data_IF_768080131781
#
_entry.id   IF_768080131781
#
_cell.length_a   1.000
_cell.length_b   1.000
_cell.length_c   1.000
_cell.angle_alpha   90.00
_cell.angle_beta   90.00
_cell.angle_gamma   90.00
#
_symmetry.space_group_name_H-M   'P 1'
#
loop_
_entity.id
_entity.type
_entity.pdbx_description
1 polymer ?
#
# COMPACT_ATOMS: atom_id res chain seq x y z
N UNK A 1 -22.76 21.96 -73.75
CA UNK A 1 -21.74 20.91 -72.69
C UNK A 1 -22.10 20.93 -71.85
N UNK A 2 -22.67 19.51 -71.34
CA UNK A 2 -23.20 19.02 -70.38
C UNK A 2 -22.47 18.56 -69.19
N UNK A 3 -22.75 18.47 -67.97
CA UNK A 3 -22.29 18.02 -66.95
C UNK A 3 -22.87 18.45 -65.12
N UNK A 4 -24.22 17.93 -65.14
CA UNK A 4 -24.57 18.17 -63.95
C UNK A 4 -25.06 16.78 -62.95
N UNK A 5 -24.46 16.66 -61.87
CA UNK A 5 -25.10 15.42 -61.08
C UNK A 5 -23.12 14.65 -60.69
N UNK A 6 -23.57 13.72 -59.07
CA UNK A 6 -24.49 13.44 -58.61
C UNK A 6 -24.15 13.24 -57.04
N UNK A 7 -24.29 13.99 -56.17
CA UNK A 7 -24.20 13.95 -54.47
C UNK A 7 -24.11 12.36 -54.45
N UNK A 8 -22.70 11.99 -53.25
CA UNK A 8 -22.78 11.01 -52.50
C UNK A 8 -22.76 11.68 -51.30
N UNK A 9 -24.03 10.89 -50.35
CA UNK A 9 -23.89 10.63 -48.98
C UNK A 9 -23.94 9.58 -48.35
N UNK A 10 -22.71 9.41 -47.72
CA UNK A 10 -22.82 8.42 -46.52
C UNK A 10 -23.32 8.13 -45.67
N UNK A 11 -24.37 7.28 -45.63
CA UNK A 11 -25.11 7.16 -44.70
C UNK A 11 -24.12 6.69 -43.56
N UNK A 12 -23.80 6.89 -42.37
CA UNK A 12 -23.43 6.16 -41.27
C UNK A 12 -24.41 5.52 -40.29
N UNK A 13 -24.60 4.47 -40.49
CA UNK A 13 -25.43 3.94 -39.67
C UNK A 13 -24.53 3.49 -38.39
N UNK A 14 -25.14 4.22 -37.48
CA UNK A 14 -24.96 4.00 -35.93
C UNK A 14 -25.61 2.92 -35.32
N UNK A 15 -24.69 2.05 -35.01
CA UNK A 15 -25.18 0.54 -34.34
C UNK A 15 -25.34 0.91 -32.91
N UNK A 16 -26.32 1.65 -32.45
CA UNK A 16 -26.44 1.58 -31.22
C UNK A 16 -26.56 0.07 -30.50
N UNK A 17 -25.18 -0.87 -30.21
CA UNK A 17 -24.99 -1.49 -29.52
C UNK A 17 -25.62 -1.22 -28.23
N UNK A 18 -26.57 -1.69 -27.77
CA UNK A 18 -27.09 -1.65 -26.21
C UNK A 18 -26.25 -2.51 -25.38
N UNK A 19 -25.22 -2.06 -24.94
CA UNK A 19 -24.49 -2.71 -24.30
C UNK A 19 -25.14 -2.86 -23.07
N UNK A 20 -25.98 -4.31 -22.54
CA UNK A 20 -26.40 -4.33 -21.31
C UNK A 20 -24.87 -4.02 -19.98
N UNK A 21 -25.04 -2.75 -19.15
CA UNK A 21 -24.52 -2.79 -18.11
C UNK A 21 -24.78 -3.80 -16.92
N UNK A 22 -24.00 -4.81 -17.60
CA UNK A 22 -24.28 -5.95 -16.62
C UNK A 22 -24.04 -5.22 -14.76
N UNK A 23 -25.21 -4.99 -14.77
CA UNK A 23 -25.86 -4.28 -12.99
C UNK A 23 -24.98 -5.15 -12.05
N UNK A 24 -23.17 -5.15 -11.73
CA UNK A 24 -22.70 -5.63 -10.91
C UNK A 24 -23.33 -5.83 -10.17
N UNK A 25 -23.80 -6.85 -9.43
CA UNK A 25 -24.37 -7.26 -7.76
C UNK A 25 -23.28 -6.63 -7.02
N UNK A 26 -23.12 -6.08 -6.01
CA UNK A 26 -22.51 -5.25 -5.04
C UNK A 26 -22.04 -6.53 -3.88
N UNK A 27 -23.05 -7.44 -3.66
CA UNK A 27 -23.09 -8.43 -3.20
C UNK A 27 -22.39 -9.84 -3.73
N UNK A 28 -22.02 -9.26 -4.81
CA UNK A 28 -21.30 -11.01 -5.42
C UNK A 28 -19.79 -11.02 -4.94
N UNK A 29 -19.40 -12.33 -4.06
CA UNK A 29 -17.90 -12.16 -3.81
C UNK A 29 -16.56 -12.29 -4.97
N UNK A 30 -16.35 -11.57 -4.98
CA UNK A 30 -15.14 -11.68 -5.81
C UNK A 30 -13.54 -11.91 -5.42
N UNK A 31 -12.34 -12.23 -5.63
CA UNK A 31 -11.26 -12.57 -5.11
C UNK A 31 -10.56 -11.47 -4.73
N UNK A 32 -10.41 -10.67 -3.46
CA UNK A 32 -10.02 -9.72 -2.92
C UNK A 32 -8.25 -10.20 -2.52
N UNK A 33 -7.24 -9.10 -3.31
CA UNK A 33 -5.98 -9.48 -2.70
C UNK A 33 -5.51 -7.97 -2.52
N UNK A 34 -4.91 -8.10 -1.86
CA UNK A 34 -4.22 -6.86 -0.78
C UNK A 34 -2.76 -7.16 -0.81
N UNK A 35 -1.64 -6.21 -1.55
CA UNK A 35 0.10 -6.49 -1.05
C UNK A 35 0.31 -5.43 -0.85
N UNK A 36 1.47 -5.52 -0.59
CA UNK A 36 2.60 -4.96 0.06
C UNK A 36 3.69 -4.95 -0.75
N UNK A 37 4.06 -4.01 -1.42
CA UNK A 37 5.25 -3.98 -2.74
C UNK A 37 6.16 -3.16 -2.24
N UNK A 38 7.65 -3.52 -2.02
CA UNK A 38 8.90 -2.94 -1.78
C UNK A 38 8.89 -1.95 -3.31
N UNK A 39 8.99 -0.57 -3.14
CA UNK A 39 9.22 0.03 -4.34
C UNK A 39 10.42 -0.29 -5.16
N UNK A 40 11.59 -0.31 -4.53
CA UNK A 40 12.90 -0.55 -4.91
C UNK A 40 13.18 -1.37 -5.17
N UNK A 41 12.27 -2.76 -5.35
CA UNK A 41 13.14 -4.42 -5.47
C UNK A 41 11.55 -4.68 -6.45
N UNK A 42 10.58 -4.26 -6.66
CA UNK A 42 9.35 -4.17 -7.47
C UNK A 42 8.99 -5.88 -6.41
N UNK A 43 9.31 -6.13 -5.62
CA UNK A 43 8.97 -7.12 -4.76
C UNK A 43 7.72 -7.32 -3.75
N UNK A 44 6.50 -8.00 -4.26
CA UNK A 44 5.83 -7.72 -2.70
C UNK A 44 6.37 -9.13 -1.85
N UNK A 45 6.28 -8.04 -0.71
CA UNK A 45 6.78 -8.32 0.42
C UNK A 45 5.75 -9.04 1.49
N UNK A 46 4.08 -8.25 1.27
CA UNK A 46 2.91 -9.23 1.56
C UNK A 46 1.97 -9.51 1.13
N UNK A 47 1.11 -10.53 0.99
CA UNK A 47 0.01 -10.72 0.32
C UNK A 47 -1.31 -11.51 0.92
N UNK A 48 -2.40 -11.02 1.22
CA UNK A 48 -3.39 -11.49 1.66
C UNK A 48 -4.39 -11.29 1.01
N UNK A 49 -5.07 -12.71 0.46
CA UNK A 49 -6.44 -12.93 -0.58
C UNK A 49 -7.64 -13.26 0.57
N UNK A 50 -8.44 -13.06 -0.18
CA UNK A 50 -10.15 -13.63 0.55
C UNK A 50 -11.24 -13.92 -0.70
N UNK A 51 -12.08 -14.62 -0.70
CA UNK A 51 -13.15 -14.65 -1.48
C UNK A 51 -14.23 -13.64 -0.33
N UNK A 52 -14.58 -12.65 -0.49
CA UNK A 52 -16.05 -11.75 -0.59
C UNK A 52 -16.59 -10.27 -1.16
N UNK A 53 -17.34 -9.68 -0.82
CA UNK A 53 -17.76 -8.88 -1.66
C UNK A 53 -16.92 -7.66 -1.62
N UNK A 54 -16.84 -6.76 -2.92
CA UNK A 54 -15.83 -5.53 -2.83
C UNK A 54 -16.19 -4.64 -1.94
N UNK A 55 -14.94 -3.99 -1.08
CA UNK A 55 -14.94 -2.88 0.21
C UNK A 55 -15.34 -3.34 1.51
N UNK A 56 -15.61 -5.16 1.44
CA UNK A 56 -15.75 -5.47 2.72
C UNK A 56 -14.89 -6.20 4.03
N UNK A 57 -13.81 -6.17 3.08
CA UNK A 57 -12.75 -6.87 3.60
C UNK A 57 -11.30 -6.31 3.88
N UNK A 58 -10.77 -5.69 4.52
CA UNK A 58 -9.78 -4.98 5.39
C UNK A 58 -8.84 -5.90 6.24
N UNK A 59 -7.48 -6.39 5.67
CA UNK A 59 -6.80 -7.41 6.56
C UNK A 59 -5.83 -6.67 7.31
N UNK A 60 -5.39 -7.27 8.70
CA UNK A 60 -4.21 -6.47 8.68
C UNK A 60 -2.87 -7.21 7.77
N UNK A 61 -2.13 -6.56 7.69
CA UNK A 61 -1.29 -6.66 7.24
C UNK A 61 0.28 -6.16 7.42
N UNK A 62 1.52 -7.15 7.04
CA UNK A 62 2.58 -6.23 8.18
C UNK A 62 3.79 -7.08 7.28
N UNK A 63 5.00 -6.13 8.13
CA UNK A 63 6.24 -6.47 7.29
C UNK A 63 7.38 -6.50 7.73
N UNK A 64 8.54 -6.82 7.86
CA UNK A 64 9.94 -6.67 8.50
C UNK A 64 10.29 -5.25 8.41
N UNK A 65 10.60 -4.31 8.71
CA UNK A 65 11.28 -3.18 8.20
C UNK A 65 12.81 -3.51 7.72
N UNK A 66 13.71 -4.31 8.16
CA UNK A 66 14.98 -5.24 7.35
C UNK A 66 14.83 -5.72 6.03
N UNK A 67 13.54 -5.89 5.74
CA UNK A 67 13.15 -6.72 4.42
C UNK A 67 13.63 -5.24 2.94
N UNK A 68 13.24 -3.96 3.38
CA UNK A 68 12.65 -3.35 2.88
C UNK A 68 13.66 -1.80 2.61
N UNK A 69 14.52 -1.82 3.89
CA UNK A 69 15.66 -0.78 4.67
C UNK A 69 17.02 -1.34 4.87
N UNK A 70 17.81 -1.43 3.88
CA UNK A 70 19.31 -1.89 3.92
C UNK A 70 19.64 -1.45 5.70
N UNK A 71 19.56 -0.21 6.26
CA UNK A 71 20.42 0.25 7.44
C UNK A 71 19.65 -0.90 8.50
N UNK A 72 18.18 -1.03 8.48
CA UNK A 72 17.75 -2.05 9.49
C UNK A 72 18.34 -2.79 9.45
N UNK A 73 18.36 -3.69 8.40
CA UNK A 73 18.81 -5.04 8.18
C UNK A 73 20.01 -5.09 8.35
N UNK A 74 20.99 -4.38 8.73
CA UNK A 74 22.32 -3.98 9.67
C UNK A 74 22.38 -4.01 10.85
N UNK A 75 21.20 -3.72 11.44
CA UNK A 75 21.21 -3.22 12.94
C UNK A 75 20.78 -4.13 13.55
N UNK A 76 21.05 -4.61 14.69
CA UNK A 76 20.42 -5.77 15.93
C UNK A 76 18.97 -5.11 16.10
N UNK A 77 18.04 -6.40 15.90
CA UNK A 77 16.54 -6.30 16.11
C UNK A 77 15.99 -5.09 17.34
N UNK A 78 16.64 -5.23 18.90
CA UNK A 78 16.41 -3.75 19.61
C UNK A 78 16.77 -3.32 19.30
N UNK A 79 17.70 -2.53 18.62
CA UNK A 79 18.50 -1.35 18.13
C UNK A 79 16.92 -0.56 16.80
N UNK A 80 16.54 -1.92 16.43
CA UNK A 80 15.67 -1.24 14.85
C UNK A 80 13.98 -0.40 16.00
N UNK A 81 13.70 -1.24 16.54
CA UNK A 81 12.73 -1.12 17.83
C UNK A 81 12.46 0.04 19.07
N UNK A 82 13.65 0.19 19.03
CA UNK A 82 14.18 1.26 20.19
C UNK A 82 13.89 2.25 19.52
N UNK A 83 14.95 2.36 18.20
CA UNK A 83 14.84 3.83 17.65
C UNK A 83 13.96 4.36 16.84
N UNK A 84 13.05 3.07 16.23
CA UNK A 84 12.04 3.79 15.63
C UNK A 84 11.55 3.83 14.54
N UNK A 85 10.05 3.94 13.79
CA UNK A 85 10.40 4.73 12.69
C UNK A 85 9.39 5.96 12.57
N UNK A 86 9.50 6.39 11.33
CA UNK A 86 8.11 7.36 11.18
C UNK A 86 7.83 7.16 9.60
N UNK A 87 6.49 7.26 9.35
CA UNK A 87 6.17 7.04 7.75
C UNK A 87 4.96 8.48 7.20
N UNK A 88 5.35 8.66 6.20
CA UNK A 88 4.53 10.02 5.30
C UNK A 88 3.86 8.69 4.30
N UNK A 89 2.54 9.62 3.95
CA UNK A 89 1.89 8.89 2.65
C UNK A 89 2.48 9.87 1.83
N UNK A 90 2.44 9.30 0.35
CA UNK A 90 2.99 9.49 -1.03
C UNK A 90 1.61 10.85 -1.09
N UNK A 91 1.96 11.70 -1.83
CA UNK A 91 1.03 13.08 -1.64
C UNK A 91 1.61 13.50 -3.44
N UNK A 92 1.05 14.73 -3.80
CA UNK A 92 1.09 15.18 -5.36
C UNK A 92 1.87 16.77 -4.89
N UNK A 93 1.49 17.13 -3.39
CA UNK A 93 2.03 18.56 -2.60
C UNK A 93 3.85 18.46 -2.49
N UNK A 94 4.51 17.99 -3.02
CA UNK A 94 6.08 17.83 -2.86
C UNK A 94 6.63 18.99 -2.90
N UNK A 95 5.89 20.05 -2.52
CA UNK A 95 6.54 21.36 -2.16
C UNK A 95 6.67 21.60 -0.53
N UNK A 96 5.12 20.83 0.27
CA UNK A 96 5.69 20.65 1.62
C UNK A 96 6.36 19.64 1.92
N UNK A 97 6.19 18.49 1.53
CA UNK A 97 6.34 17.13 1.87
C UNK A 97 7.53 16.22 1.51
N UNK A 98 8.22 17.09 0.39
CA UNK A 98 8.61 16.15 -0.76
C UNK A 98 8.02 15.22 -1.13
N UNK A 99 8.91 14.68 -2.69
CA UNK A 99 8.83 13.60 -3.20
C UNK A 99 9.23 12.26 -2.90
N UNK A 100 9.52 11.56 -3.66
CA UNK A 100 9.98 9.95 -3.56
C UNK A 100 11.21 9.74 -2.94
N UNK A 101 12.22 11.19 -3.47
CA UNK A 101 13.51 11.16 -2.64
C UNK A 101 13.95 11.66 -1.39
N UNK A 102 12.76 11.85 -0.69
CA UNK A 102 12.73 12.62 0.52
C UNK A 102 12.00 11.51 1.39
N UNK A 103 10.92 10.40 0.66
CA UNK A 103 10.15 9.73 1.52
C UNK A 103 9.06 10.44 1.92
N UNK A 104 8.69 11.10 0.99
CA UNK A 104 7.04 11.97 1.59
C UNK A 104 7.59 13.02 2.95
N UNK A 105 8.79 12.77 3.52
CA UNK A 105 9.23 13.09 5.24
C UNK A 105 9.93 14.42 4.82
N UNK A 106 10.01 15.13 4.05
CA UNK A 106 10.53 16.46 4.56
C UNK A 106 10.24 17.37 5.09
N UNK A 107 9.21 16.99 5.80
CA UNK A 107 8.93 18.08 7.18
C UNK A 107 8.22 17.18 8.65
N UNK A 108 8.32 16.95 9.47
CA UNK A 108 7.45 16.55 10.63
C UNK A 108 6.53 16.62 10.56
N UNK A 109 5.53 17.86 9.72
CA UNK A 109 4.24 17.59 9.53
C UNK A 109 3.51 16.80 8.62
N UNK A 110 4.58 16.29 8.21
CA UNK A 110 3.99 15.18 6.95
C UNK A 110 3.50 13.98 7.64
N UNK A 111 4.05 13.23 8.89
CA UNK A 111 4.49 12.34 9.28
C UNK A 111 2.91 11.90 9.97
N UNK A 112 2.42 10.83 9.56
CA UNK A 112 1.10 10.33 9.82
C UNK A 112 1.00 8.99 10.61
N UNK A 113 2.44 8.22 10.71
CA UNK A 113 2.52 7.37 11.79
C UNK A 113 3.72 7.22 12.22
N UNK A 114 4.02 6.56 13.23
CA UNK A 114 5.77 6.51 13.73
C UNK A 114 5.54 5.45 15.57
N UNK A 115 6.58 5.00 15.35
CA UNK A 115 6.72 4.01 16.65
C UNK A 115 8.21 4.06 16.76
N UNK A 116 8.74 3.30 18.45
CA UNK A 116 9.78 3.31 18.84
C UNK A 116 9.89 3.40 20.05
N UNK A 117 11.15 3.66 21.34
CA UNK A 117 10.86 3.84 22.45
C UNK A 117 10.36 5.32 22.88
N UNK A 118 10.05 6.11 21.76
CA UNK A 118 9.68 7.38 21.57
C UNK A 118 8.44 7.71 20.79
N UNK A 119 7.99 8.43 20.77
CA UNK A 119 6.73 8.59 19.77
C UNK A 119 6.22 9.80 19.55
N UNK A 120 5.93 10.44 18.63
CA UNK A 120 5.46 11.56 18.30
C UNK A 120 4.19 12.02 18.47
N UNK A 121 3.16 12.32 18.23
CA UNK A 121 1.82 12.76 17.84
C UNK A 121 1.65 13.36 16.73
N UNK A 122 1.02 12.18 16.39
CA UNK A 122 0.89 12.78 14.80
C UNK A 122 -0.84 12.66 14.51
N UNK A 123 -1.07 13.15 13.03
CA UNK A 123 -2.65 13.22 12.85
C UNK A 123 -3.14 12.22 12.39
N UNK A 124 -4.41 11.86 12.86
CA UNK A 124 -5.13 10.48 12.40
C UNK A 124 -5.52 10.68 11.16
N UNK A 125 -5.33 11.15 10.15
CA UNK A 125 -5.93 11.38 8.91
C UNK A 125 -5.64 10.88 7.61
N UNK A 126 -4.27 9.94 8.03
CA UNK A 126 -4.23 9.01 6.66
C UNK A 126 -5.11 7.48 6.41
N UNK A 127 -5.15 7.10 5.36
CA UNK A 127 -5.79 5.80 4.96
C UNK A 127 -5.44 4.53 6.09
N UNK A 128 -4.16 4.27 6.64
CA UNK A 128 -3.70 3.65 6.91
C UNK A 128 -2.59 3.84 8.44
N UNK A 129 -2.47 3.33 9.36
CA UNK A 129 -1.61 3.10 10.49
C UNK A 129 -0.66 2.16 10.43
N UNK A 130 0.55 2.82 10.77
CA UNK A 130 2.25 1.63 11.04
C UNK A 130 2.83 1.47 12.17
N UNK A 131 2.62 0.38 12.85
CA UNK A 131 3.07 0.64 14.48
C UNK A 131 4.08 -1.01 14.26
N UNK A 132 4.78 -0.87 15.32
CA UNK A 132 5.81 -2.00 15.62
C UNK A 132 4.57 -2.82 16.21
N UNK A 133 4.57 -4.34 15.33
CA UNK A 133 4.09 -5.54 16.33
C UNK A 133 3.78 -5.51 18.30
N UNK A 134 5.56 -5.59 18.06
CA UNK A 134 5.81 -6.14 19.33
C UNK A 134 6.74 -5.52 19.93
N UNK A 135 6.51 -5.54 21.38
CA UNK A 135 7.31 -5.01 22.67
C UNK A 135 8.92 -5.41 22.69
N UNK A 136 9.99 -4.31 22.62
CA UNK A 136 11.14 -4.83 22.27
C UNK A 136 12.27 -4.49 23.85
N UNK A 137 12.94 -5.77 24.12
CA UNK A 137 13.66 -5.48 25.42
C UNK A 137 14.69 -4.60 25.73
N UNK A 138 14.40 -3.29 25.33
CA UNK A 138 14.99 -2.06 25.33
C UNK A 138 16.36 -2.15 24.37
N UNK A 139 16.62 -1.03 24.95
CA UNK A 139 17.82 -0.61 23.60
C UNK A 139 19.11 -1.33 23.99
N UNK A 140 19.12 -1.38 25.39
CA UNK A 140 20.63 -1.79 25.79
C UNK A 140 20.79 -3.92 25.94
N UNK A 141 20.23 -4.38 25.88
CA UNK A 141 19.78 -5.23 25.66
C UNK A 141 20.42 -6.27 24.18
N UNK A 142 21.55 -7.09 24.43
CA UNK A 142 22.24 -7.29 23.31
C UNK A 142 21.27 -8.63 22.60
N UNK A 143 20.66 -8.60 21.26
CA UNK A 143 20.62 -9.00 20.66
C UNK A 143 20.82 -9.55 19.17
N UNK A 144 21.19 -10.79 18.28
CA UNK A 144 21.66 -10.70 17.77
C UNK A 144 20.95 -10.45 16.36
N UNK A 145 22.14 -10.30 15.10
CA UNK A 145 21.31 -9.76 13.74
C UNK A 145 20.39 -10.60 13.20
N UNK A 146 19.05 -10.56 12.86
CA UNK A 146 18.23 -11.43 11.90
C UNK A 146 18.73 -11.45 10.92
N UNK A 147 20.33 -11.59 10.58
CA UNK A 147 21.29 -11.89 9.38
C UNK A 147 20.42 -13.21 9.10
N UNK A 148 20.08 -13.52 7.70
CA UNK A 148 19.41 -14.63 6.92
C UNK A 148 18.11 -15.48 7.38
N UNK A 149 17.71 -14.27 8.21
CA UNK A 149 16.34 -14.70 8.50
C UNK A 149 15.08 -14.28 8.49
N UNK A 150 14.17 -14.96 7.49
CA UNK A 150 12.91 -14.49 7.18
C UNK A 150 11.99 -13.89 7.95
N UNK A 151 11.13 -13.01 7.17
CA UNK A 151 10.28 -12.36 8.52
C UNK A 151 9.07 -12.86 8.96
N UNK A 152 8.88 -12.27 10.40
CA UNK A 152 7.77 -13.25 10.98
C UNK A 152 7.35 -12.92 11.97
N UNK A 153 5.92 -12.41 12.42
CA UNK A 153 5.03 -11.83 13.14
C UNK A 153 5.49 -11.14 14.35
N UNK A 154 6.33 -12.10 14.86
CA UNK A 154 6.85 -12.46 15.90
C UNK A 154 8.37 -11.52 16.18
N UNK A 155 8.47 -11.16 15.10
CA UNK A 155 10.05 -10.32 15.00
C UNK A 155 10.11 -8.54 15.76
N UNK A 156 10.89 -8.13 16.09
CA UNK A 156 10.44 -7.30 16.83
C UNK A 156 10.82 -5.81 15.84
N UNK A 157 11.06 -5.86 14.69
CA UNK A 157 10.79 -5.06 13.04
C UNK A 157 9.86 -5.23 12.70
N UNK A 158 9.03 -6.40 12.88
CA UNK A 158 7.41 -6.37 12.53
C UNK A 158 6.27 -5.12 12.30
N UNK A 159 6.47 -4.47 11.35
CA UNK A 159 5.33 -3.44 11.19
C UNK A 159 4.42 -3.88 10.91
N UNK A 160 2.93 -3.85 11.65
CA UNK A 160 1.89 -4.08 11.48
C UNK A 160 0.81 -2.48 10.19
N UNK A 161 0.34 -2.91 9.54
CA UNK A 161 -0.41 -1.78 8.64
C UNK A 161 -2.10 -2.13 8.77
N UNK A 162 -2.41 -1.10 9.46
CA UNK A 162 -3.89 -1.34 10.02
C UNK A 162 -4.74 -0.18 8.95
N UNK A 163 -5.94 -0.28 8.17
CA UNK A 163 -6.62 0.53 7.60
C UNK A 163 -7.24 1.12 8.80
N UNK A 164 -7.32 2.67 8.18
CA UNK A 164 -8.24 3.65 9.36
C UNK A 164 -9.54 3.67 8.75
N UNK A 165 -10.30 4.03 9.65
CA UNK A 165 -11.76 4.80 9.44
C UNK A 165 -11.73 5.21 7.86
N UNK A 166 -10.81 5.93 7.96
CA UNK A 166 -10.30 6.78 6.19
C UNK A 166 -10.06 6.19 5.14
N UNK A 167 -9.14 5.39 5.01
CA UNK A 167 -9.02 4.08 4.51
C UNK A 167 -10.26 3.01 4.44
N UNK A 168 -10.81 2.53 4.93
CA UNK A 168 -12.00 2.00 5.18
C UNK A 168 -14.03 2.64 4.01
N UNK A 169 -13.03 3.84 4.24
CA UNK A 169 -14.40 4.26 3.99
C UNK A 169 -14.00 5.31 2.31
N UNK A 170 -12.53 5.30 2.17
CA UNK A 170 -12.66 5.16 0.50
C UNK A 170 -12.71 4.09 -0.37
N UNK A 171 -13.58 4.53 -1.22
CA UNK A 171 -14.09 4.02 -2.65
C UNK A 171 -13.05 2.83 -3.19
N UNK A 172 -13.95 1.12 -2.78
CA UNK A 172 -12.66 0.30 -3.09
C UNK A 172 -12.14 0.36 -4.66
N UNK A 173 -13.08 0.85 -5.11
CA UNK A 173 -12.08 0.94 -6.96
C UNK A 173 -11.47 2.46 -7.05
N UNK A 174 -11.29 3.48 -5.95
CA UNK A 174 -9.90 3.85 -6.14
C UNK A 174 -8.91 2.88 -5.88
N UNK A 175 -8.66 2.29 -5.11
CA UNK A 175 -7.69 1.14 -4.03
C UNK A 175 -7.45 0.87 -5.42
N UNK A 176 -8.52 0.27 -6.48
CA UNK A 176 -8.10 -0.81 -7.34
C UNK A 176 -7.34 0.09 -8.20
N UNK A 177 -7.22 1.09 -8.73
CA UNK A 177 -7.13 2.27 -10.05
C UNK A 177 -5.96 2.38 -9.24
N UNK A 178 -5.51 3.52 -8.73
CA UNK A 178 -4.47 4.15 -8.05
C UNK A 178 -3.63 3.74 -6.87
N UNK A 179 -2.47 3.83 -7.11
CA UNK A 179 -1.53 3.34 -6.15
C UNK A 179 -1.10 4.63 -4.90
N UNK A 180 -1.11 3.98 -4.03
CA UNK A 180 -0.93 4.79 -2.58
C UNK A 180 0.22 4.26 -1.98
N UNK A 181 0.97 5.44 -1.66
CA UNK A 181 2.61 4.96 -1.26
C UNK A 181 2.65 5.30 0.31
N UNK A 182 3.91 5.13 0.84
CA UNK A 182 4.44 5.27 1.70
C UNK A 182 5.55 5.47 2.11
N UNK A 183 6.42 6.19 2.32
CA UNK A 183 7.87 6.40 2.67
C UNK A 183 7.94 6.17 3.91
N UNK A 184 8.87 5.40 4.44
CA UNK A 184 9.27 5.04 6.27
C UNK A 184 10.46 4.58 5.95
N UNK A 185 10.74 5.79 6.85
CA UNK A 185 11.91 6.10 7.41
C UNK A 185 12.75 5.16 8.66
N UNK A 186 13.79 4.54 8.68
CA UNK A 186 14.17 4.64 9.72
C UNK A 186 14.79 5.42 10.84
N UNK A 187 14.39 5.58 12.02
CA UNK A 187 14.86 6.99 13.08
C UNK A 187 16.54 6.33 13.51
N UNK A 188 17.43 6.75 12.63
CA UNK A 188 18.84 5.69 13.43
C UNK A 188 19.28 7.61 12.86
N UNK A 189 20.20 8.23 13.98
CA UNK A 189 20.60 9.66 14.02
C UNK A 189 21.91 9.62 13.11
N UNK A 190 21.84 10.83 12.30
CA UNK A 190 22.44 11.01 10.98
C UNK A 190 22.37 11.01 9.52
N UNK A 191 22.25 9.68 9.39
CA UNK A 191 21.72 9.56 8.13
C UNK A 191 20.20 8.86 8.49
N UNK A 192 18.98 9.38 7.51
CA UNK A 192 17.72 8.92 7.88
C UNK A 192 17.40 8.38 6.91
N UNK A 193 17.70 6.77 6.22
CA UNK A 193 17.70 6.16 5.75
C UNK A 193 15.82 5.36 5.50
N UNK A 194 15.50 6.32 4.30
CA UNK A 194 14.03 5.81 4.01
C UNK A 194 13.97 4.05 2.82
N UNK A 195 12.87 3.85 3.15
CA UNK A 195 12.08 3.25 1.75
C UNK A 195 10.98 3.20 1.55
N UNK A 196 10.17 3.15 0.23
CA UNK A 196 9.12 3.37 -0.48
C UNK A 196 8.41 2.11 -0.83
N UNK A 197 7.23 2.26 -0.07
CA UNK A 197 6.33 1.01 0.09
C UNK A 197 5.19 1.31 -0.72
N UNK A 198 4.08 0.30 -1.90
CA UNK A 198 3.12 0.40 -1.94
C UNK A 198 2.05 -0.38 -1.81
N UNK A 199 0.88 -0.14 -0.96
CA UNK A 199 -0.20 -1.04 -0.89
C UNK A 199 -1.09 -0.73 -2.05
N UNK A 200 -1.38 -2.06 -2.62
CA UNK A 200 -2.32 -2.18 -4.02
C UNK A 200 -3.74 -3.38 -3.22
N UNK A 201 -4.90 -3.26 -3.89
CA UNK A 201 -5.50 -3.76 -3.97
C UNK A 201 -5.51 -4.23 -5.69
N UNK A 202 -6.42 -5.54 -5.51
CA UNK A 202 -6.90 -5.75 -6.98
C UNK A 202 -8.14 -6.85 -6.42
N UNK A 203 -9.30 -7.00 -7.68
CA UNK A 203 -10.72 -7.40 -7.79
C UNK A 203 -10.18 -8.43 -8.96
N UNK A 204 -10.74 -9.60 -8.69
CA UNK A 204 -10.68 -10.94 -9.59
C UNK A 204 -12.29 -11.48 -9.56
N UNK A 205 -12.85 -11.68 -10.81
CA UNK A 205 -14.31 -12.19 -10.72
C UNK A 205 -13.78 -13.80 -9.99
N UNK A 206 -14.13 -14.55 -9.55
CA UNK A 206 -14.09 -15.85 -9.01
C UNK A 206 -14.43 -16.83 -10.50
N UNK A 207 -14.03 -17.75 -10.61
CA UNK A 207 -14.17 -18.71 -11.83
C UNK A 207 -15.53 -19.19 -11.95
N UNK A 208 -16.23 -18.91 -13.17
CA UNK A 208 -17.48 -19.42 -13.53
C UNK A 208 -17.07 -21.35 -13.11
N UNK A 209 -18.09 -21.63 -12.52
CA UNK A 209 -18.18 -23.34 -12.27
C UNK A 209 -17.87 -23.54 -13.22
N UNK A 210 -17.30 -25.20 -13.55
CA UNK A 210 -17.44 -25.58 -14.78
C UNK A 210 -18.94 -25.67 -15.52
N UNK A 211 -19.25 -25.70 -16.13
CA UNK A 211 -20.26 -26.18 -17.01
C UNK A 211 -20.48 -27.55 -17.28
N UNK A 212 -21.25 -27.90 -16.31
CA UNK A 212 -21.33 -29.50 -16.59
C UNK A 212 -22.27 -29.96 -18.13
N UNK A 213 -22.00 -31.46 -17.85
CA UNK A 213 -22.71 -31.84 -19.33
C UNK A 213 -24.21 -31.84 -19.50
#
# INVERSE_FOLDING_TARGET
MNGLWCRLIILLSCAFSRGTKSQSNPHQPMTLTWQIVDVDSGKVINSSRTSAPPGTWWPELGFCLRDINPTAKTNPPNLIRSYGFYACPGTSDERKCGGSSEFFCRQWACVTSNDGDWKWKVSPTDLVTLSFANTGPGRYVILPLYAGKSCHPSDLDYIKVQFTDIGKNTPISIWSTWSYFWGIVYNKYGNQPGSLIQIQHTMESLPSPPSGP
#
